data_IF_735151809912
#
_entry.id   IF_735151809912
#
_cell.length_a   1.000
_cell.length_b   1.000
_cell.length_c   1.000
_cell.angle_alpha   90.00
_cell.angle_beta   90.00
_cell.angle_gamma   90.00
#
_symmetry.space_group_name_H-M   'P 1'
#
loop_
_entity.id
_entity.type
_entity.pdbx_description
1 polymer ?
#
# COMPACT_ATOMS: atom_id res chain seq x y z
N UNK A 1 18.89 -10.12 -68.85
CA UNK A 1 18.18 -10.69 -67.42
C UNK A 1 19.49 -11.31 -66.70
N UNK A 2 19.97 -11.00 -65.46
CA UNK A 2 20.66 -10.58 -64.73
C UNK A 2 21.88 -12.35 -64.18
N UNK A 3 22.79 -12.15 -64.14
CA UNK A 3 24.21 -12.41 -63.46
C UNK A 3 23.71 -13.55 -62.21
N UNK A 4 24.38 -14.53 -62.16
CA UNK A 4 25.04 -15.82 -61.44
C UNK A 4 25.11 -14.72 -59.86
N UNK A 5 25.18 -16.06 -58.94
CA UNK A 5 25.62 -17.04 -58.20
C UNK A 5 26.77 -16.36 -57.99
N UNK A 6 26.76 -16.46 -56.40
CA UNK A 6 27.07 -17.59 -55.21
C UNK A 6 27.57 -16.93 -54.10
N UNK A 7 26.66 -17.53 -52.68
CA UNK A 7 27.70 -18.56 -51.15
C UNK A 7 28.57 -17.22 -50.67
N UNK A 8 28.74 -16.93 -49.17
CA UNK A 8 29.62 -17.81 -48.16
C UNK A 8 29.05 -17.42 -46.83
N UNK A 9 29.17 -18.31 -45.89
CA UNK A 9 28.51 -18.46 -44.57
C UNK A 9 29.80 -18.15 -44.30
N UNK A 10 29.60 -17.35 -42.48
CA UNK A 10 30.80 -17.21 -41.75
C UNK A 10 29.78 -17.14 -40.29
N UNK A 11 29.98 -18.53 -39.16
CA UNK A 11 29.74 -18.45 -38.11
C UNK A 11 31.30 -18.20 -37.36
N UNK A 12 31.70 -17.75 -36.00
CA UNK A 12 32.57 -18.26 -35.37
C UNK A 12 31.75 -18.69 -33.95
N UNK A 13 31.92 -19.90 -33.51
CA UNK A 13 32.15 -20.56 -32.51
C UNK A 13 33.02 -19.73 -31.47
N UNK A 14 33.48 -19.71 -30.32
CA UNK A 14 34.34 -20.14 -29.13
C UNK A 14 33.75 -18.79 -27.82
N UNK A 15 33.62 -19.94 -26.55
CA UNK A 15 34.45 -20.47 -25.97
C UNK A 15 33.44 -20.32 -24.77
N UNK A 16 33.43 -21.30 -23.71
CA UNK A 16 33.18 -21.49 -22.29
C UNK A 16 33.88 -20.39 -21.34
N UNK A 17 33.27 -19.94 -20.31
CA UNK A 17 33.60 -20.04 -19.16
C UNK A 17 32.18 -19.27 -17.96
N UNK A 18 31.74 -19.74 -17.08
CA UNK A 18 31.10 -19.98 -15.40
C UNK A 18 31.02 -18.02 -15.51
N UNK A 19 29.44 -18.21 -14.73
CA UNK A 19 29.07 -17.59 -13.57
C UNK A 19 27.73 -18.35 -13.34
N UNK A 20 27.51 -18.52 -12.13
CA UNK A 20 25.90 -18.83 -11.83
C UNK A 20 25.89 -17.78 -10.79
N UNK A 21 24.44 -16.68 -11.25
CA UNK A 21 23.86 -16.00 -10.78
C UNK A 21 22.86 -15.32 -11.54
N UNK A 22 22.10 -15.68 -11.91
CA UNK A 22 20.81 -15.19 -12.59
C UNK A 22 19.25 -15.64 -12.83
N UNK A 23 18.81 -16.19 -12.16
CA UNK A 23 17.12 -16.96 -12.06
C UNK A 23 16.51 -16.02 -11.26
N UNK A 24 16.80 -15.02 -10.11
CA UNK A 24 16.23 -14.41 -9.93
C UNK A 24 15.46 -13.21 -10.48
N UNK A 25 16.32 -12.74 -11.24
CA UNK A 25 16.15 -11.50 -11.71
C UNK A 25 14.97 -11.10 -13.04
N UNK A 26 15.01 -12.29 -14.00
CA UNK A 26 14.45 -13.09 -14.69
C UNK A 26 13.07 -13.27 -14.53
N UNK A 27 12.98 -14.04 -13.05
CA UNK A 27 11.46 -14.30 -12.64
C UNK A 27 10.92 -13.16 -12.15
N UNK A 28 11.24 -12.39 -11.28
CA UNK A 28 10.78 -10.71 -10.92
C UNK A 28 10.02 -10.49 -12.55
N UNK A 29 10.89 -10.05 -13.32
CA UNK A 29 10.45 -9.23 -14.60
C UNK A 29 9.14 -9.99 -15.33
N UNK A 30 9.58 -11.30 -15.43
CA UNK A 30 8.56 -12.28 -16.12
C UNK A 30 7.49 -12.63 -15.02
N UNK A 31 7.02 -12.24 -13.93
CA UNK A 31 5.72 -11.91 -13.09
C UNK A 31 5.44 -10.97 -13.59
N UNK A 32 6.06 -10.24 -13.62
CA UNK A 32 5.80 -8.93 -13.42
C UNK A 32 4.90 -7.96 -15.00
N UNK A 33 5.42 -8.71 -16.06
CA UNK A 33 4.76 -9.24 -17.44
C UNK A 33 3.69 -9.89 -17.69
N UNK A 34 3.59 -10.74 -16.85
CA UNK A 34 2.20 -11.26 -16.48
C UNK A 34 1.51 -10.91 -16.08
N UNK A 35 1.25 -10.26 -15.18
CA UNK A 35 0.42 -9.45 -14.29
C UNK A 35 0.29 -8.08 -15.20
N UNK A 36 0.80 -7.52 -15.91
CA UNK A 36 0.55 -6.54 -17.37
C UNK A 36 -0.46 -7.14 -18.50
N UNK A 37 -0.36 -8.19 -18.83
CA UNK A 37 -1.50 -8.92 -19.75
C UNK A 37 -2.53 -9.47 -18.79
N UNK A 38 -2.79 -10.03 -17.83
CA UNK A 38 -3.87 -9.68 -16.88
C UNK A 38 -5.02 -8.88 -16.81
N UNK A 39 -4.16 -7.56 -16.48
CA UNK A 39 -4.62 -6.45 -16.19
C UNK A 39 -5.18 -5.41 -17.38
N UNK A 40 -4.36 -5.88 -18.87
CA UNK A 40 -5.07 -5.42 -19.44
C UNK A 40 -6.30 -5.58 -20.55
N UNK A 41 -6.89 -6.96 -19.73
CA UNK A 41 -7.77 -7.46 -20.32
C UNK A 41 -9.09 -7.27 -19.65
N UNK A 42 -8.79 -5.94 -18.81
CA UNK A 42 -10.07 -5.50 -17.88
C UNK A 42 -10.31 -4.48 -18.53
N UNK A 43 -11.21 -4.17 -19.63
CA UNK A 43 -11.28 -2.69 -20.20
C UNK A 43 -12.32 -1.66 -19.33
N UNK A 44 -12.22 -2.17 -17.93
CA UNK A 44 -12.14 -0.65 -17.15
C UNK A 44 -11.39 -1.11 -15.70
N UNK A 45 -9.98 -0.92 -15.56
CA UNK A 45 -9.83 -0.60 -14.01
C UNK A 45 -10.87 -0.65 -12.85
N UNK A 46 -11.47 -1.49 -12.36
CA UNK A 46 -11.98 -1.75 -10.39
C UNK A 46 -11.31 -0.11 -10.07
N UNK A 47 -11.74 0.20 -9.36
CA UNK A 47 -11.65 1.85 -8.88
C UNK A 47 -11.62 1.07 -7.35
N UNK A 48 -11.02 2.12 -6.64
CA UNK A 48 -10.86 1.24 -5.12
C UNK A 48 -11.97 1.92 -4.30
N UNK A 49 -12.89 2.41 -4.82
CA UNK A 49 -13.92 3.19 -3.70
C UNK A 49 -14.47 1.64 -3.38
N UNK A 50 -15.38 1.86 -2.55
CA UNK A 50 -16.00 0.99 -1.92
C UNK A 50 -17.25 2.44 -0.93
N UNK A 51 -18.34 2.77 -1.41
CA UNK A 51 -19.34 3.55 -0.93
C UNK A 51 -19.96 2.56 0.50
N UNK A 52 -20.15 1.20 0.62
CA UNK A 52 -20.53 1.16 1.35
C UNK A 52 -19.83 1.22 2.79
N UNK A 53 -18.35 1.29 2.63
CA UNK A 53 -17.83 1.22 3.66
C UNK A 53 -17.51 2.73 4.68
N UNK A 54 -18.79 2.81 5.38
CA UNK A 54 -18.84 4.37 5.99
C UNK A 54 -16.82 5.59 5.86
N UNK A 55 -15.94 4.85 6.19
CA UNK A 55 -14.86 5.12 6.23
C UNK A 55 -14.26 5.09 5.02
N UNK A 56 -14.39 4.61 3.89
CA UNK A 56 -14.09 4.50 2.69
C UNK A 56 -13.22 6.18 2.44
N UNK A 57 -13.61 6.96 3.09
CA UNK A 57 -12.71 8.45 2.87
C UNK A 57 -11.68 8.47 3.12
N UNK A 58 -11.39 7.96 3.87
CA UNK A 58 -9.67 7.73 4.48
C UNK A 58 -8.80 7.58 3.65
N UNK A 59 -9.36 5.89 2.95
CA UNK A 59 -8.01 5.58 1.81
C UNK A 59 -8.39 6.47 1.03
N UNK A 60 -9.15 7.21 0.01
CA UNK A 60 -9.36 8.39 -0.84
C UNK A 60 -8.64 9.46 -0.20
N UNK A 61 -9.04 10.10 0.60
CA UNK A 61 -7.69 11.28 1.08
C UNK A 61 -6.33 11.02 1.31
N UNK A 62 -6.25 9.42 1.85
CA UNK A 62 -4.96 8.92 1.70
C UNK A 62 -4.11 9.30 0.18
N UNK A 63 -4.50 8.63 -0.64
CA UNK A 63 -3.94 8.44 -1.85
C UNK A 63 -3.95 10.15 -2.44
N UNK A 64 -5.03 10.72 -2.52
CA UNK A 64 -4.97 12.29 -2.97
C UNK A 64 -3.94 13.40 -2.47
N UNK A 65 -3.54 13.14 -0.70
CA UNK A 65 -2.51 13.24 -0.35
C UNK A 65 -1.10 13.08 -0.87
N UNK A 66 -1.71 11.81 -0.84
CA UNK A 66 0.03 10.91 -1.33
C UNK A 66 0.31 11.53 -3.30
N UNK A 67 -0.47 12.08 -3.60
CA UNK A 67 -0.79 12.37 -5.30
C UNK A 67 0.00 13.93 -4.79
N UNK A 68 -0.32 14.64 -4.48
CA UNK A 68 -0.29 15.98 -3.64
C UNK A 68 1.59 15.72 -3.55
N UNK A 69 1.74 15.13 -2.37
CA UNK A 69 3.26 15.10 -1.99
C UNK A 69 3.95 14.60 -3.54
N UNK A 70 3.60 13.98 -3.48
CA UNK A 70 4.42 13.03 -4.89
C UNK A 70 5.09 14.49 -5.92
N UNK A 71 3.73 15.09 -6.45
CA UNK A 71 3.67 16.11 -7.50
C UNK A 71 4.68 17.09 -6.46
N UNK A 72 4.76 17.56 -5.74
CA UNK A 72 5.87 18.61 -5.09
C UNK A 72 7.04 18.20 -5.88
N UNK A 73 7.56 17.13 -5.94
CA UNK A 73 9.51 16.71 -6.59
C UNK A 73 10.16 16.95 -5.00
N UNK A 74 9.88 16.67 -3.78
CA UNK A 74 10.63 17.12 -2.42
C UNK A 74 11.66 16.04 -2.69
N UNK A 75 12.81 16.41 -1.53
CA UNK A 75 13.95 15.46 -1.78
C UNK A 75 14.41 15.25 -0.56
N UNK A 76 13.18 14.54 0.64
CA UNK A 76 13.07 14.57 1.88
C UNK A 76 12.98 13.44 1.97
N UNK A 77 14.44 12.34 2.80
CA UNK A 77 14.70 11.85 3.19
C UNK A 77 14.96 11.55 5.07
N UNK A 78 14.17 12.30 5.71
CA UNK A 78 14.19 12.19 7.20
C UNK A 78 12.72 12.27 7.59
N UNK A 79 12.69 10.90 8.48
CA UNK A 79 10.79 11.15 9.20
C UNK A 79 10.52 13.10 9.31
N UNK A 80 10.81 13.56 10.09
CA UNK A 80 10.59 14.44 10.17
C UNK A 80 10.14 15.52 8.81
N UNK A 81 11.27 15.76 8.49
CA UNK A 81 10.98 16.55 6.87
C UNK A 81 9.35 16.00 6.02
N UNK A 82 9.69 14.68 5.69
CA UNK A 82 8.29 13.74 5.36
C UNK A 82 6.79 14.41 6.13
N UNK A 83 7.14 13.98 7.54
CA UNK A 83 5.92 14.61 8.83
C UNK A 83 5.66 15.89 8.51
N UNK A 84 6.57 16.96 8.53
CA UNK A 84 6.26 17.97 8.50
C UNK A 84 5.28 18.66 7.42
N UNK A 85 5.81 17.83 5.92
CA UNK A 85 5.47 18.31 4.31
C UNK A 85 4.09 17.88 4.57
N UNK A 86 3.60 16.69 5.16
CA UNK A 86 2.18 15.69 5.06
C UNK A 86 1.37 16.52 6.12
N UNK A 87 2.13 17.30 7.17
CA UNK A 87 0.90 17.65 8.47
C UNK A 87 0.61 19.15 7.38
N UNK A 88 1.60 19.79 6.45
CA UNK A 88 1.33 20.78 5.87
C UNK A 88 -0.32 21.02 4.89
N UNK A 89 0.25 19.52 3.82
CA UNK A 89 -0.56 18.85 2.94
C UNK A 89 -1.87 19.11 3.70
N UNK A 90 -2.04 17.82 4.59
CA UNK A 90 -3.20 17.55 5.44
C UNK A 90 -3.71 18.98 6.15
N UNK A 91 -2.86 20.17 6.31
CA UNK A 91 -3.82 20.97 7.23
C UNK A 91 -4.27 22.01 6.20
N UNK A 92 -4.17 21.97 4.98
CA UNK A 92 -4.61 22.68 3.44
C UNK A 92 -5.87 21.62 3.01
N UNK A 93 -5.76 20.36 3.38
CA UNK A 93 -6.70 19.43 3.08
C UNK A 93 -8.43 19.75 4.05
N UNK A 94 -9.15 20.35 3.17
CA UNK A 94 -10.46 20.35 4.29
C UNK A 94 -11.62 19.48 4.65
N UNK A 95 -11.69 18.33 3.61
CA UNK A 95 -12.14 17.10 3.27
C UNK A 95 -11.60 16.36 4.98
N UNK A 96 -10.01 16.48 5.16
CA UNK A 96 -9.38 15.49 6.10
C UNK A 96 -10.14 15.94 7.48
N UNK A 97 -10.06 17.46 7.67
CA UNK A 97 -11.17 17.61 8.71
C UNK A 97 -11.94 16.80 9.34
N UNK A 98 -13.06 15.96 8.17
CA UNK A 98 -14.12 15.17 8.36
C UNK A 98 -14.16 13.94 8.99
N UNK A 99 -12.88 13.94 8.72
CA UNK A 99 -12.19 12.38 9.50
C UNK A 99 -11.67 13.03 10.77
N UNK A 100 -11.44 14.01 11.59
CA UNK A 100 -11.10 14.50 12.85
C UNK A 100 -11.69 14.12 13.52
N UNK A 101 -12.17 13.51 13.85
CA UNK A 101 -13.43 12.92 14.80
C UNK A 101 -12.59 12.64 16.55
N UNK A 102 -12.64 13.43 17.27
CA UNK A 102 -11.92 13.01 18.48
C UNK A 102 -10.54 13.55 18.99
N UNK A 103 -9.83 12.98 19.24
CA UNK A 103 -8.45 14.08 19.81
C UNK A 103 -7.46 14.22 18.27
N UNK A 104 -7.74 15.79 17.84
CA UNK A 104 -6.41 15.69 17.02
C UNK A 104 -4.77 15.58 17.38
N UNK A 105 -3.94 14.67 16.92
CA UNK A 105 -2.49 14.62 18.10
C UNK A 105 -1.52 15.36 16.62
N UNK A 106 -0.68 15.63 16.40
CA UNK A 106 0.34 15.57 16.08
C UNK A 106 0.99 14.13 15.70
N UNK A 107 1.36 13.95 14.37
CA UNK A 107 2.18 13.17 14.54
C UNK A 107 3.40 12.70 15.06
N UNK A 108 3.44 11.21 16.02
CA UNK A 108 4.36 10.18 17.06
C UNK A 108 5.67 10.14 16.44
N UNK A 109 6.03 10.91 16.40
CA UNK A 109 7.77 10.17 15.24
C UNK A 109 8.57 9.34 15.90
N UNK A 110 8.13 8.76 17.22
CA UNK A 110 8.92 7.37 17.66
C UNK A 110 8.11 6.47 17.32
N UNK A 111 6.89 6.69 17.25
CA UNK A 111 6.12 5.10 16.77
C UNK A 111 6.34 5.36 15.40
N UNK A 112 6.40 6.38 14.74
CA UNK A 112 6.71 6.51 13.10
C UNK A 112 7.79 5.53 12.87
N UNK A 113 9.27 5.82 13.63
CA UNK A 113 10.69 5.08 13.98
C UNK A 113 10.29 3.29 13.71
N UNK A 114 9.45 3.36 15.04
CA UNK A 114 9.41 1.95 15.39
C UNK A 114 8.61 0.81 14.16
N UNK A 115 7.74 1.82 13.56
CA UNK A 115 7.10 1.38 12.46
C UNK A 115 8.23 1.10 11.42
N UNK A 116 8.61 1.58 10.49
CA UNK A 116 9.87 1.50 9.97
C UNK A 116 11.35 0.18 10.23
N UNK A 117 11.43 0.66 11.59
CA UNK A 117 12.39 -0.63 12.26
C UNK A 117 12.02 -2.01 11.92
N UNK A 118 10.70 -2.10 12.15
CA UNK A 118 9.80 -3.20 11.85
C UNK A 118 8.68 -3.47 12.01
N UNK A 119 8.39 -3.31 10.58
CA UNK A 119 6.64 -3.25 10.49
C UNK A 119 5.97 -4.03 10.84
N UNK A 120 6.16 -5.21 10.89
CA UNK A 120 5.33 -6.15 11.18
C UNK A 120 5.22 -6.83 12.92
N UNK A 121 6.52 -6.25 13.64
CA UNK A 121 6.79 -6.25 14.75
C UNK A 121 5.62 -5.11 15.64
N UNK A 122 5.51 -3.49 14.88
CA UNK A 122 5.02 -2.72 15.51
C UNK A 122 3.18 -3.18 14.98
N UNK A 123 3.14 -3.80 13.58
CA UNK A 123 1.38 -4.26 13.80
C UNK A 123 1.02 -4.86 14.38
N UNK A 124 2.28 -6.25 15.16
CA UNK A 124 0.96 -7.18 16.02
C UNK A 124 1.05 -6.35 17.55
N UNK A 125 1.73 -5.79 17.30
CA UNK A 125 2.08 -4.68 18.95
C UNK A 125 0.67 -3.98 19.21
N UNK A 126 0.18 -3.24 17.81
CA UNK A 126 -0.81 -2.06 17.63
C UNK A 126 -1.80 -2.50 18.01
N UNK A 127 -2.04 -4.04 17.29
CA UNK A 127 -2.92 -4.95 17.46
C UNK A 127 -3.41 -5.44 19.27
N UNK A 128 -1.99 -5.78 19.17
CA UNK A 128 -2.47 -6.53 21.01
C UNK A 128 -2.88 -4.74 22.01
N UNK A 129 -2.05 -4.16 21.53
CA UNK A 129 -2.42 -2.77 22.75
C UNK A 129 -3.71 -2.37 21.90
N UNK A 130 -4.53 -2.13 21.29
CA UNK A 130 -5.60 -1.63 20.58
C UNK A 130 -6.84 -2.21 21.82
N UNK A 131 -7.83 -0.81 21.62
CA UNK A 131 -8.83 -0.60 22.78
C UNK A 131 -9.63 -1.55 22.15
N UNK A 132 -9.63 -2.30 20.97
CA UNK A 132 -10.66 -3.33 20.16
C UNK A 132 -10.90 -4.63 20.71
N UNK A 133 -11.86 -5.08 20.81
CA UNK A 133 -12.64 -6.83 21.59
C UNK A 133 -11.61 -7.72 20.82
N UNK A 134 -11.23 -9.07 21.25
CA UNK A 134 -10.65 -9.81 21.34
C UNK A 134 -10.83 -10.08 19.93
N UNK A 135 -12.03 -10.64 19.66
CA UNK A 135 -13.03 -10.74 18.18
C UNK A 135 -12.59 -9.92 16.96
N UNK A 136 -12.59 -8.57 17.26
CA UNK A 136 -12.06 -7.61 16.42
C UNK A 136 -10.46 -7.88 16.03
N UNK A 137 -9.82 -7.86 17.12
CA UNK A 137 -8.31 -7.87 16.89
C UNK A 137 -7.95 -8.97 15.94
N UNK A 138 -8.13 -10.37 16.77
CA UNK A 138 -8.26 -11.52 15.57
C UNK A 138 -9.18 -11.65 14.05
N UNK A 139 -9.83 -11.18 14.19
CA UNK A 139 -10.32 -10.28 12.80
C UNK A 139 -9.42 -9.57 11.85
N UNK A 140 -8.98 -8.45 12.19
CA UNK A 140 -8.37 -7.43 11.78
C UNK A 140 -6.75 -8.57 11.47
N UNK A 141 -6.33 -9.07 12.48
CA UNK A 141 -5.01 -9.75 12.33
C UNK A 141 -4.66 -10.64 11.28
N UNK A 142 -5.92 -11.72 11.00
CA UNK A 142 -6.20 -12.29 9.61
C UNK A 142 -6.10 -11.72 8.26
N UNK A 143 -6.94 -10.44 8.16
CA UNK A 143 -6.59 -9.64 7.29
C UNK A 143 -5.73 -9.18 7.29
N UNK A 144 -4.72 -8.44 7.55
CA UNK A 144 -3.57 -7.84 7.63
C UNK A 144 -2.72 -9.25 7.11
N UNK A 145 -2.22 -10.47 7.84
CA UNK A 145 -2.14 -11.51 7.44
C UNK A 145 -2.61 -11.70 5.98
N UNK A 146 -3.58 -12.14 5.35
CA UNK A 146 -4.36 -12.46 3.87
C UNK A 146 -3.48 -11.65 3.02
N UNK A 147 -3.49 -10.24 2.90
CA UNK A 147 -2.87 -9.22 2.84
C UNK A 147 -1.58 -9.31 2.31
N UNK A 148 -0.89 -9.40 3.09
CA UNK A 148 0.69 -9.90 2.69
C UNK A 148 0.80 -11.26 1.51
N UNK A 149 -0.37 -12.40 1.84
CA UNK A 149 -0.67 -12.97 0.42
C UNK A 149 -1.04 -12.66 -0.89
N UNK A 150 -1.39 -11.71 -1.06
CA UNK A 150 -1.98 -10.92 -2.38
C UNK A 150 -0.87 -10.03 -3.41
N UNK A 151 0.20 -10.38 -3.17
CA UNK A 151 1.21 -10.14 -3.91
C UNK A 151 0.84 -9.99 -5.37
N UNK A 152 0.52 -12.01 -5.91
CA UNK A 152 0.62 -11.52 -6.84
C UNK A 152 -0.70 -12.49 -7.78
N UNK A 153 -1.91 -11.90 -6.93
CA UNK A 153 -3.29 -11.81 -7.14
C UNK A 153 -3.49 -10.80 -8.29
N UNK A 154 -4.83 -10.99 -9.16
CA UNK A 154 -5.10 -10.21 -9.75
C UNK A 154 -5.83 -8.96 -8.82
N UNK A 155 -5.95 -7.63 -9.53
CA UNK A 155 -6.38 -6.54 -7.63
C UNK A 155 -7.48 -6.53 -8.04
N UNK A 156 -8.87 -7.58 -8.50
CA UNK A 156 -10.20 -7.67 -8.88
C UNK A 156 -10.26 -8.67 -7.80
N UNK A 157 -9.75 -9.86 -7.58
CA UNK A 157 -9.56 -10.74 -6.86
C UNK A 157 -9.50 -10.29 -5.21
N UNK A 158 -8.24 -8.79 -5.38
CA UNK A 158 -8.41 -8.18 -4.00
C UNK A 158 -9.07 -7.71 -3.51
N UNK A 159 -9.83 -6.61 -4.43
CA UNK A 159 -10.64 -5.79 -4.67
C UNK A 159 -11.85 -6.71 -3.79
N UNK A 160 -12.56 -7.34 -4.25
CA UNK A 160 -13.40 -8.72 -4.11
C UNK A 160 -13.16 -8.97 -2.86
N UNK A 161 -11.98 -9.56 -2.44
CA UNK A 161 -11.74 -10.00 -1.22
C UNK A 161 -11.92 -8.78 0.05
N UNK A 162 -11.07 -7.42 -0.17
CA UNK A 162 -11.38 -6.08 0.92
C UNK A 162 -12.53 -5.95 1.06
N UNK A 163 -13.48 -5.60 -0.11
CA UNK A 163 -15.01 -5.56 0.38
C UNK A 163 -15.64 -6.22 0.70
N UNK A 164 -15.79 -7.78 1.01
CA UNK A 164 -15.84 -8.83 1.62
C UNK A 164 -15.82 -8.50 2.65
N UNK A 165 -14.48 -8.61 3.04
CA UNK A 165 -14.49 -8.22 4.63
C UNK A 165 -14.42 -6.93 5.11
N UNK A 166 -14.25 -6.05 4.64
CA UNK A 166 -15.30 -5.02 5.15
C UNK A 166 -17.16 -4.96 5.34
N UNK A 167 -17.92 -5.68 4.51
CA UNK A 167 -19.09 -5.54 4.64
C UNK A 167 -19.51 -7.17 6.02
N UNK A 168 -18.53 -7.72 6.10
CA UNK A 168 -18.80 -8.77 7.32
C UNK A 168 -18.94 -7.88 8.53
N UNK A 169 -17.37 -6.71 8.81
CA UNK A 169 -16.94 -6.01 9.66
C UNK A 169 -18.55 -4.80 10.07
N UNK A 170 -18.78 -4.45 8.92
CA UNK A 170 -20.01 -3.97 9.15
C UNK A 170 -21.09 -4.47 10.09
N UNK A 171 -21.43 -5.77 9.59
CA UNK A 171 -22.80 -6.35 9.53
C UNK A 171 -22.56 -7.39 10.58
N UNK A 172 -21.73 -6.76 11.57
CA UNK A 172 -20.96 -7.87 12.50
C UNK A 172 -21.62 -7.08 13.83
N UNK A 173 -22.54 -7.68 14.69
CA UNK A 173 -23.07 -7.52 15.89
C UNK A 173 -22.19 -7.49 17.31
N UNK A 174 -21.54 -8.11 16.79
CA UNK A 174 -20.27 -8.77 18.14
C UNK A 174 -19.26 -7.31 18.22
N UNK A 175 -19.09 -6.18 17.15
CA UNK A 175 -18.21 -5.23 17.28
C UNK A 175 -18.79 -4.07 17.30
N UNK A 176 -18.17 -3.21 18.43
CA UNK A 176 -18.48 -2.01 18.32
C UNK A 176 -18.46 -1.18 17.48
N UNK A 177 -18.99 0.68 17.58
CA UNK A 177 -18.45 1.33 17.05
C UNK A 177 -17.04 1.56 16.59
N UNK A 178 -15.94 1.29 17.74
CA UNK A 178 -14.46 1.46 17.91
C UNK A 178 -13.93 0.94 17.16
N UNK A 179 -14.48 -0.56 17.01
CA UNK A 179 -14.22 -1.78 16.48
C UNK A 179 -14.50 -1.60 14.86
N UNK A 180 -15.31 -1.52 14.43
CA UNK A 180 -15.71 -0.76 13.53
C UNK A 180 -15.09 0.54 12.77
N UNK A 181 -15.07 1.47 13.53
CA UNK A 181 -14.06 2.50 13.02
C UNK A 181 -12.62 2.16 12.48
N UNK A 182 -11.78 1.26 13.87
CA UNK A 182 -10.30 1.26 13.33
C UNK A 182 -10.23 0.55 11.95
N UNK A 183 -10.98 -1.13 11.97
CA UNK A 183 -10.78 -1.81 11.05
C UNK A 183 -11.56 -0.86 9.27
N UNK A 184 -12.82 -0.65 9.14
CA UNK A 184 -12.79 0.19 8.18
C UNK A 184 -12.01 1.27 7.70
N UNK A 185 -11.30 1.95 9.12
CA UNK A 185 -10.24 3.18 8.38
C UNK A 185 -9.18 2.21 7.64
N UNK A 186 -8.60 1.18 8.72
CA UNK A 186 -7.40 0.82 8.24
C UNK A 186 -8.03 -0.14 6.99
N UNK A 187 -8.60 -0.70 6.55
CA UNK A 187 -9.34 -1.69 5.52
C UNK A 187 -9.03 -0.95 4.50
N UNK A 188 -9.77 0.29 4.65
CA UNK A 188 -9.79 1.51 3.67
C UNK A 188 -8.81 1.96 2.59
N UNK A 189 -7.44 1.98 3.76
CA UNK A 189 -6.61 2.63 3.12
C UNK A 189 -5.43 1.78 2.70
N UNK A 190 -5.69 0.69 3.23
CA UNK A 190 -5.27 -0.68 2.53
C UNK A 190 -5.32 -0.61 1.13
N UNK A 191 -6.98 -1.23 1.15
CA UNK A 191 -7.38 -1.04 -0.66
C UNK A 191 -6.74 0.17 -1.32
N UNK A 192 -6.96 1.28 -0.83
CA UNK A 192 -6.11 2.16 -1.95
C UNK A 192 -4.83 2.58 -1.88
N UNK A 193 -4.44 2.26 -0.76
CA UNK A 193 -2.90 2.09 -1.26
C UNK A 193 -2.54 0.12 -2.48
N UNK A 194 -3.03 -0.48 -2.19
CA UNK A 194 -2.97 -1.91 -3.14
C UNK A 194 -3.30 -1.28 -4.65
N UNK A 195 -4.13 -0.49 -4.27
CA UNK A 195 -4.69 0.43 -6.03
C UNK A 195 -3.88 1.22 -6.38
N UNK A 196 -2.97 2.04 -5.38
CA UNK A 196 -2.10 2.47 -6.03
C UNK A 196 -0.97 1.91 -6.55
N UNK A 197 -0.51 1.25 -5.71
CA UNK A 197 0.48 0.23 -5.92
C UNK A 197 0.57 -0.73 -7.30
N UNK A 198 -0.22 -1.30 -7.63
CA UNK A 198 -0.77 -2.54 -9.04
C UNK A 198 -1.31 -1.33 -9.84
N UNK A 199 -2.05 -0.66 -10.24
CA UNK A 199 -2.68 0.30 -11.33
C UNK A 199 -1.66 1.30 -11.58
N UNK A 200 -1.34 2.33 -10.92
CA UNK A 200 -1.04 3.38 -11.02
C UNK A 200 0.78 3.49 -11.26
N UNK A 201 1.06 2.71 -12.14
CA UNK A 201 2.46 1.96 -12.96
C UNK A 201 3.72 3.00 -13.35
N UNK A 202 3.57 4.24 -12.95
CA UNK A 202 4.59 5.38 -13.12
C UNK A 202 5.55 5.06 -11.59
N UNK A 203 5.53 4.53 -10.38
CA UNK A 203 6.01 4.74 -9.03
C UNK A 203 5.96 3.19 -8.64
N UNK A 204 7.26 2.65 -8.86
CA UNK A 204 7.36 1.64 -8.20
C UNK A 204 8.00 1.49 -6.59
N UNK A 205 6.14 1.59 -6.31
CA UNK A 205 6.42 1.71 -4.58
C UNK A 205 5.73 0.29 -3.99
N UNK A 206 6.83 0.48 -3.63
CA UNK A 206 7.18 -1.39 -3.09
C UNK A 206 6.34 -1.18 -1.08
N UNK A 207 5.35 -0.41 -0.92
CA UNK A 207 4.98 0.46 0.17
C UNK A 207 3.80 0.48 1.22
N UNK A 208 2.92 -0.55 0.53
CA UNK A 208 2.18 -1.34 0.99
C UNK A 208 2.07 -1.87 2.58
N UNK A 209 3.27 -1.85 2.89
CA UNK A 209 3.82 -2.77 4.51
C UNK A 209 3.95 -0.75 5.22
N UNK A 210 4.19 0.11 4.95
CA UNK A 210 4.54 1.02 6.00
C UNK A 210 2.89 1.65 5.47
N UNK A 211 2.60 1.69 4.57
CA UNK A 211 1.28 2.20 4.46
C UNK A 211 -0.12 1.06 5.32
N UNK A 212 0.03 0.34 5.49
CA UNK A 212 -1.14 -0.20 6.25
C UNK A 212 -0.70 -0.53 7.51
N UNK A 213 0.26 -0.45 8.13
CA UNK A 213 0.97 -0.24 9.63
C UNK A 213 0.45 1.07 10.15
N UNK A 214 0.73 1.94 9.63
CA UNK A 214 0.70 3.56 10.01
C UNK A 214 -0.91 3.49 9.38
N UNK A 215 -1.68 3.19 9.20
CA UNK A 215 -2.73 3.36 8.93
C UNK A 215 -3.66 2.79 9.85
N UNK A 216 -3.28 1.61 10.50
CA UNK A 216 -3.81 0.72 11.71
C UNK A 216 -3.46 1.57 12.97
N UNK A 217 -1.91 1.96 13.14
CA UNK A 217 -1.30 2.31 14.21
C UNK A 217 -1.85 3.88 14.47
N UNK A 218 -2.46 4.78 13.40
CA UNK A 218 -3.17 6.08 13.30
C UNK A 218 -4.77 5.69 13.28
N UNK A 219 -5.51 4.90 13.02
CA UNK A 219 -6.73 4.47 13.59
C UNK A 219 -7.44 4.27 14.63
N UNK A 220 -6.36 3.78 15.83
CA UNK A 220 -6.77 2.99 17.17
C UNK A 220 -6.96 4.48 17.31
N UNK A 221 -6.15 5.75 17.32
CA UNK A 221 -6.62 7.08 17.80
C UNK A 221 -7.96 7.49 16.98
N UNK A 222 -7.70 8.61 15.63
CA UNK A 222 -8.97 8.69 14.76
C UNK A 222 -8.24 8.34 13.20
N UNK A 223 -9.22 8.58 12.39
CA UNK A 223 -9.06 8.37 10.80
C UNK A 223 -8.31 9.54 9.95
N UNK A 224 -8.08 10.57 11.22
CA UNK A 224 -7.66 11.88 10.34
C UNK A 224 -5.67 10.82 10.73
N UNK A 225 -5.50 10.86 11.78
CA UNK A 225 -3.90 10.22 12.31
C UNK A 225 -3.96 8.76 11.26
N UNK A 226 -4.83 8.10 11.53
CA UNK A 226 -4.60 6.79 9.87
C UNK A 226 -3.46 7.28 8.82
N UNK A 227 -4.56 8.62 7.99
CA UNK A 227 -4.44 9.02 6.80
C UNK A 227 -3.01 9.37 6.77
N UNK A 228 -2.49 10.18 7.91
CA UNK A 228 -1.18 11.23 7.53
C UNK A 228 -0.23 10.33 8.58
N UNK A 229 -0.16 8.83 9.37
CA UNK A 229 0.94 8.35 9.85
C UNK A 229 1.46 7.37 9.06
N UNK A 230 0.31 6.62 7.92
CA UNK A 230 -0.09 5.57 6.94
C UNK A 230 1.19 6.19 6.06
N UNK A 231 0.87 7.89 5.61
CA UNK A 231 1.99 8.27 4.63
C UNK A 231 2.75 8.51 4.72
N UNK A 232 3.20 9.04 5.58
CA UNK A 232 4.88 8.96 6.30
C UNK A 232 5.50 7.97 6.47
N UNK A 233 4.98 6.86 7.29
CA UNK A 233 5.48 5.36 7.26
C UNK A 233 6.07 4.98 5.96
N UNK A 234 4.85 5.13 4.85
CA UNK A 234 4.83 4.50 3.61
C UNK A 234 5.83 5.52 2.81
N UNK A 235 6.21 6.30 2.72
CA UNK A 235 7.00 6.85 2.16
C UNK A 235 8.01 6.85 2.63
N UNK A 236 8.39 7.17 3.84
CA UNK A 236 9.83 6.92 4.68
C UNK A 236 10.58 5.12 3.79
N UNK A 237 9.96 4.32 3.93
CA UNK A 237 9.70 2.55 3.88
C UNK A 237 10.32 2.37 1.84
N UNK A 238 9.63 4.00 1.45
CA UNK A 238 9.68 3.73 -0.06
C UNK A 238 11.24 4.08 -0.41
N UNK A 239 11.41 5.11 0.52
CA UNK A 239 12.77 6.22 0.53
C UNK A 239 13.70 5.52 0.62
N UNK A 240 13.77 4.11 1.49
CA UNK A 240 14.91 3.43 2.01
C UNK A 240 14.71 2.31 1.32
N UNK A 241 14.00 1.86 0.53
CA UNK A 241 13.81 1.11 -0.59
C UNK A 241 14.74 1.32 -1.91
N UNK A 242 14.37 2.61 -2.30
CA UNK A 242 15.37 3.31 -3.10
C UNK A 242 16.87 3.72 -3.40
N UNK A 243 16.95 3.58 -1.93
CA UNK A 243 18.28 3.92 -1.72
C UNK A 243 19.82 2.51 -2.66
#
# INVERSE_FOLDING_TARGET
>A
MILSLLIVSCTPDTTDTSDSTNSEINNKKSKKTARYVQSLNSLNPISPENPANMYDLAGKLHNDILDIYLSGNYQYNTIEEISQQIEAIAAENNDLMILNVGTDLPINLDLVQEIINNPQAALDEAIVNSIMTNAAKSSLSSFMNDVLLWENNPYEEIYQSIVTYESAVMTNPEYNGEDKRIILTTSSIVRYSIYYDLIDKDKDWDTSKGHRVGGLSGAIYNSSIAVRRSLVTGIMINNLATE
#
